data_IF_421326852615
#
_entry.id   IF_421326852615
#
_cell.length_a   1.000
_cell.length_b   1.000
_cell.length_c   1.000
_cell.angle_alpha   90.00
_cell.angle_beta   90.00
_cell.angle_gamma   90.00
#
_symmetry.space_group_name_H-M   'P 1'
#
loop_
_entity.id
_entity.type
_entity.pdbx_description
1 polymer ?
#
# COMPACT_ATOMS: atom_id res chain seq x y z
N UNK A 1 -5.36 -16.05 -5.08
CA UNK A 1 -4.60 -15.92 -6.14
C UNK A 1 -4.16 -14.36 -6.48
N UNK A 2 -3.17 -13.63 -5.67
CA UNK A 2 -2.88 -12.64 -5.74
C UNK A 2 -2.17 -12.22 -6.77
N UNK A 3 -2.93 -11.78 -7.96
CA UNK A 3 -2.45 -10.80 -9.20
C UNK A 3 -1.19 -10.51 -9.04
N UNK A 4 -0.22 -10.57 -9.52
CA UNK A 4 1.43 -9.71 -9.52
C UNK A 4 1.25 -8.45 -9.94
N UNK A 5 0.52 -7.72 -8.84
CA UNK A 5 0.61 -5.95 -8.94
C UNK A 5 1.33 -5.59 -8.02
N UNK A 6 1.95 -5.01 -8.80
CA UNK A 6 3.16 -3.61 -8.29
C UNK A 6 2.75 -3.10 -7.32
N UNK A 7 3.44 -2.70 -6.67
CA UNK A 7 3.64 -1.50 -5.40
C UNK A 7 3.55 -0.22 -6.35
N UNK A 8 2.51 0.61 -6.49
CA UNK A 8 2.40 2.02 -6.97
C UNK A 8 3.15 2.96 -6.16
N UNK A 9 4.17 3.61 -6.76
CA UNK A 9 5.03 4.39 -6.13
C UNK A 9 5.19 5.74 -6.50
N UNK A 10 4.98 6.67 -5.74
CA UNK A 10 5.44 8.21 -5.87
C UNK A 10 6.86 8.27 -5.51
N UNK A 11 7.55 9.35 -5.93
CA UNK A 11 8.77 9.93 -5.54
C UNK A 11 8.36 11.41 -5.06
N UNK A 12 9.08 12.08 -4.35
CA UNK A 12 9.92 13.47 -4.05
C UNK A 12 10.53 13.74 -3.27
N UNK A 13 11.39 14.81 -4.25
CA UNK A 13 12.68 15.00 -3.75
C UNK A 13 13.44 16.22 -4.63
N UNK A 14 13.34 17.44 -3.92
CA UNK A 14 13.96 18.93 -4.54
C UNK A 14 14.57 18.92 -5.29
N UNK A 15 16.01 18.06 -5.64
CA UNK A 15 17.04 17.78 -6.32
C UNK A 15 16.93 16.63 -7.29
N UNK A 16 17.03 17.35 -8.44
CA UNK A 16 16.59 16.73 -9.87
C UNK A 16 17.50 15.44 -9.64
N UNK A 17 19.13 15.43 -9.62
CA UNK A 17 20.36 14.62 -9.45
C UNK A 17 19.58 13.30 -8.77
N UNK A 18 19.37 13.72 -7.37
CA UNK A 18 19.13 12.72 -6.43
C UNK A 18 17.69 11.96 -6.85
N UNK A 19 16.57 12.75 -7.30
CA UNK A 19 15.39 11.97 -7.60
C UNK A 19 15.48 11.23 -8.87
N UNK A 20 16.52 11.51 -9.96
CA UNK A 20 16.52 10.89 -11.29
C UNK A 20 17.34 9.11 -10.49
N UNK A 21 18.57 9.66 -9.78
CA UNK A 21 19.21 8.42 -9.37
C UNK A 21 18.16 7.31 -8.70
N UNK A 22 16.77 7.91 -7.51
CA UNK A 22 16.42 6.93 -6.73
C UNK A 22 14.95 6.34 -7.75
N UNK A 23 14.48 7.17 -8.84
CA UNK A 23 13.64 6.88 -10.03
C UNK A 23 14.58 5.57 -10.68
N UNK A 24 15.82 5.79 -11.21
CA UNK A 24 16.47 4.71 -11.75
C UNK A 24 17.25 3.09 -10.74
N UNK A 25 16.92 3.23 -9.44
CA UNK A 25 17.03 2.38 -8.82
C UNK A 25 15.43 1.44 -8.71
N UNK A 26 14.10 2.36 -8.06
CA UNK A 26 12.96 2.01 -8.41
C UNK A 26 12.79 1.37 -9.45
N UNK A 27 12.84 1.31 -10.63
CA UNK A 27 12.79 0.99 -12.14
C UNK A 27 13.06 -0.16 -11.82
N UNK A 28 14.50 -0.90 -10.91
CA UNK A 28 15.28 -1.95 -11.30
C UNK A 28 14.31 -3.01 -9.92
N UNK A 29 13.44 -2.61 -9.20
CA UNK A 29 12.74 -3.58 -8.30
C UNK A 29 11.79 -4.00 -8.78
N UNK A 30 11.61 -5.51 -9.49
CA UNK A 30 10.51 -5.71 -9.96
C UNK A 30 8.91 -5.93 -9.27
N UNK A 31 8.44 -5.50 -8.08
CA UNK A 31 7.45 -5.23 -7.14
C UNK A 31 7.30 -3.39 -7.55
N UNK A 32 7.68 -2.54 -7.47
CA UNK A 32 7.42 -1.23 -7.72
C UNK A 32 7.19 -1.47 -9.35
N UNK A 33 6.24 -0.01 -9.27
CA UNK A 33 5.86 0.59 -10.09
C UNK A 33 5.76 1.71 -9.80
N UNK A 34 6.83 2.60 -10.71
CA UNK A 34 6.61 4.19 -10.21
C UNK A 34 5.96 5.20 -10.91
N UNK A 35 4.97 5.79 -10.50
CA UNK A 35 3.28 5.91 -10.94
C UNK A 35 4.10 7.66 -12.02
N UNK A 36 4.52 8.54 -10.47
CA UNK A 36 5.35 9.50 -10.73
C UNK A 36 6.67 10.12 -9.94
N UNK A 37 7.09 10.84 -10.23
CA UNK A 37 8.50 11.54 -9.51
C UNK A 37 8.25 12.92 -10.20
N UNK A 38 8.07 13.97 -8.58
CA UNK A 38 7.82 15.25 -8.54
C UNK A 38 9.15 15.47 -7.74
N UNK A 39 9.32 16.69 -8.59
CA UNK A 39 10.82 17.89 -7.85
C UNK A 39 10.13 19.22 -7.20
N UNK A 40 8.90 19.30 -7.24
CA UNK A 40 8.39 20.43 -6.74
C UNK A 40 7.26 19.86 -5.76
N UNK A 41 7.37 20.13 -3.88
CA UNK A 41 5.95 19.59 -2.95
C UNK A 41 5.09 19.92 -3.56
N UNK A 42 4.89 21.67 -4.05
CA UNK A 42 3.43 22.29 -4.18
C UNK A 42 2.26 21.46 -5.37
N UNK A 43 3.47 20.91 -7.06
CA UNK A 43 3.00 20.27 -7.24
C UNK A 43 2.24 18.73 -7.07
N UNK A 44 3.18 18.09 -6.46
CA UNK A 44 3.27 16.77 -5.70
C UNK A 44 1.63 16.88 -4.58
N UNK A 45 1.85 17.75 -3.91
CA UNK A 45 0.45 18.05 -3.37
C UNK A 45 -0.92 18.32 -4.10
N UNK A 46 -0.61 19.00 -5.43
CA UNK A 46 -1.85 19.29 -6.20
C UNK A 46 -1.83 18.38 -6.93
N UNK A 47 -1.91 17.32 -7.08
CA UNK A 47 -1.68 16.21 -7.88
C UNK A 47 -1.99 14.91 -7.37
N UNK A 48 -1.84 14.48 -6.11
CA UNK A 48 -2.10 13.34 -5.44
C UNK A 48 -3.51 13.07 -5.10
N UNK A 49 -4.68 13.88 -5.28
CA UNK A 49 -6.00 13.21 -5.43
C UNK A 49 -6.23 13.06 -6.34
N UNK A 50 -5.97 12.88 -7.54
CA UNK A 50 -6.22 12.57 -8.92
C UNK A 50 -5.31 11.29 -8.74
N UNK A 51 -4.44 10.83 -8.20
CA UNK A 51 -3.64 9.62 -8.47
C UNK A 51 -3.63 8.58 -7.39
N UNK A 52 -3.77 7.62 -7.88
CA UNK A 52 -3.75 5.95 -7.47
C UNK A 52 -2.10 5.71 -7.17
N UNK A 53 -2.36 5.35 -6.12
CA UNK A 53 -0.67 4.82 -4.89
C UNK A 53 -0.86 4.20 -3.69
N UNK A 54 0.18 3.54 -3.60
CA UNK A 54 -0.05 3.15 -2.64
C UNK A 54 1.24 3.46 -1.64
N UNK A 55 2.38 3.84 -1.74
CA UNK A 55 3.38 4.19 -1.50
C UNK A 55 3.88 5.41 -1.94
N UNK A 56 4.67 6.11 -0.91
CA UNK A 56 5.06 7.58 -1.14
C UNK A 56 7.12 7.32 -0.77
N UNK A 57 7.84 7.88 -1.36
CA UNK A 57 9.18 7.72 -1.23
C UNK A 57 9.58 9.22 -0.95
N UNK A 58 9.94 10.17 0.15
CA UNK A 58 9.76 11.29 0.34
C UNK A 58 11.38 11.87 0.96
N UNK A 59 11.86 12.42 0.47
CA UNK A 59 12.96 13.66 0.72
C UNK A 59 12.65 14.39 2.31
N UNK A 60 13.12 14.27 3.41
CA UNK A 60 12.57 14.85 4.71
C UNK A 60 13.07 16.55 4.16
N UNK A 61 14.08 17.15 3.79
CA UNK A 61 14.54 18.42 3.71
C UNK A 61 14.62 18.72 2.48
N UNK A 62 12.82 19.59 2.12
CA UNK A 62 12.63 20.22 0.88
C UNK A 62 12.42 21.94 1.09
N UNK A 63 12.83 23.15 0.17
CA UNK A 63 12.27 24.00 0.74
C UNK A 63 10.94 23.92 0.91
N UNK A 64 10.29 25.11 1.72
CA UNK A 64 8.91 25.53 1.87
C UNK A 64 7.91 24.35 2.95
N UNK A 65 8.57 23.30 2.70
CA UNK A 65 7.47 22.05 3.56
C UNK A 65 8.60 21.07 3.46
N UNK A 66 8.33 20.58 4.64
CA UNK A 66 9.35 19.17 4.86
C UNK A 66 8.80 17.97 4.61
N UNK A 67 8.99 16.69 3.97
CA UNK A 67 8.63 15.76 3.82
C UNK A 67 8.33 15.24 5.38
N UNK A 68 8.32 15.49 5.94
CA UNK A 68 7.86 14.49 7.87
C UNK A 68 6.37 15.33 7.19
N UNK A 69 6.00 17.09 6.67
CA UNK A 69 4.78 17.92 7.13
C UNK A 69 4.37 17.05 6.02
N UNK A 70 4.44 16.86 4.50
CA UNK A 70 3.94 16.03 3.46
C UNK A 70 3.27 14.40 4.21
N UNK A 71 4.33 13.86 4.41
CA UNK A 71 3.82 12.68 4.73
C UNK A 71 2.96 12.29 5.62
N UNK A 72 2.22 13.94 7.21
CA UNK A 72 1.29 13.74 7.71
C UNK A 72 -0.13 14.24 7.16
N UNK A 73 0.02 14.50 5.65
CA UNK A 73 -0.66 14.79 4.82
C UNK A 73 -1.81 13.31 4.33
N UNK A 74 -1.09 12.63 4.18
CA UNK A 74 -0.71 11.09 2.86
C UNK A 74 -1.57 10.39 4.01
N UNK A 75 -2.20 10.10 4.96
CA UNK A 75 -3.07 9.51 5.78
C UNK A 75 -3.62 7.96 5.40
N UNK A 76 -2.89 7.07 5.57
CA UNK A 76 -3.17 5.44 5.31
C UNK A 76 -2.43 5.22 3.88
N UNK A 77 -1.27 6.05 3.39
CA UNK A 77 -0.21 5.94 2.56
C UNK A 77 0.94 5.08 3.28
N UNK A 78 1.33 4.00 2.18
CA UNK A 78 2.66 3.57 3.25
C UNK A 78 4.23 4.77 2.66
N UNK A 79 4.59 5.20 3.68
CA UNK A 79 6.07 5.98 3.75
C UNK A 79 7.31 5.76 3.70
N UNK A 80 8.08 5.88 3.27
CA UNK A 80 9.26 5.50 3.18
C UNK A 80 10.53 7.03 2.91
N UNK A 81 11.16 7.38 4.02
CA UNK A 81 11.82 8.85 3.83
C UNK A 81 13.09 8.19 3.22
N UNK A 82 13.81 9.37 2.36
CA UNK A 82 14.74 8.82 2.19
C UNK A 82 16.04 10.26 2.16
N UNK A 83 16.64 10.69 2.87
CA UNK A 83 17.19 11.55 3.25
C UNK A 83 18.91 11.81 3.58
N UNK A 84 19.95 12.70 3.05
CA UNK A 84 21.12 12.80 3.81
C UNK A 84 20.98 12.93 5.26
N UNK A 85 20.26 13.35 6.23
CA UNK A 85 20.43 13.53 7.22
C UNK A 85 20.10 12.38 8.26
N UNK A 86 20.75 12.07 8.96
CA UNK A 86 20.71 10.75 10.19
C UNK A 86 19.49 11.09 11.61
N UNK A 87 19.69 12.66 11.80
CA UNK A 87 18.61 12.94 12.69
C UNK A 87 17.11 12.98 12.96
N UNK A 88 16.72 12.95 11.74
CA UNK A 88 15.17 12.74 11.38
C UNK A 88 14.56 11.09 11.36
N UNK A 89 15.40 10.40 11.75
CA UNK A 89 14.84 8.51 12.13
C UNK A 89 14.29 8.25 13.32
N UNK A 90 13.96 9.35 14.58
CA UNK A 90 13.29 9.43 15.09
C UNK A 90 11.78 10.27 14.47
N UNK A 91 11.70 10.81 13.88
CA UNK A 91 10.68 11.80 13.64
C UNK A 91 9.68 10.43 12.26
N UNK A 92 10.43 9.97 11.75
CA UNK A 92 9.92 8.92 11.13
C UNK A 92 9.45 7.67 11.52
N UNK A 93 9.73 7.55 12.69
CA UNK A 93 9.66 6.40 13.90
C UNK A 93 8.19 6.83 14.22
N UNK A 94 8.09 7.71 14.51
CA UNK A 94 6.98 8.80 15.30
C UNK A 94 5.84 8.39 14.38
N UNK A 95 5.98 8.58 12.87
CA UNK A 95 5.38 8.70 11.83
C UNK A 95 4.53 7.26 11.12
N UNK A 96 5.05 6.37 11.95
CA UNK A 96 5.08 4.98 12.02
C UNK A 96 5.95 4.72 10.31
N UNK A 97 6.44 5.70 9.84
CA UNK A 97 6.90 4.94 8.55
C UNK A 97 7.64 3.77 8.16
N UNK A 98 7.54 3.18 7.18
CA UNK A 98 7.68 1.86 6.83
C UNK A 98 9.30 1.69 7.18
N UNK A 99 10.19 2.50 6.62
CA UNK A 99 11.13 2.72 6.30
C UNK A 99 12.13 3.98 6.82
N UNK A 100 13.52 4.02 6.61
CA UNK A 100 14.03 5.62 6.79
C UNK A 100 15.61 5.29 6.44
N UNK A 101 15.71 6.13 4.49
CA UNK A 101 16.80 5.31 3.99
C UNK A 101 17.68 6.59 3.60
N UNK A 102 19.09 6.72 4.32
CA UNK A 102 20.29 7.50 4.09
C UNK A 102 20.80 7.57 2.92
N UNK A 103 21.04 8.92 2.20
CA UNK A 103 21.38 9.10 1.03
C UNK A 103 23.26 8.95 1.31
N UNK A 104 24.02 8.17 0.59
CA UNK A 104 23.19 7.62 -0.97
C UNK A 104 23.25 6.58 -1.09
N UNK A 105 21.45 6.37 -1.52
CA UNK A 105 20.79 5.15 -1.57
C UNK A 105 21.45 4.31 -2.01
N UNK A 106 21.47 2.94 -1.67
CA UNK A 106 22.16 1.53 -2.22
C UNK A 106 20.89 0.85 -2.78
N UNK A 107 21.08 0.44 -3.47
CA UNK A 107 19.72 -0.91 -4.37
C UNK A 107 19.54 -1.67 -3.46
N UNK A 108 20.57 -2.67 -2.54
CA UNK A 108 20.33 -3.59 -1.59
C UNK A 108 18.86 -2.72 -0.27
N UNK A 109 20.02 -1.75 -0.22
CA UNK A 109 19.32 -1.23 1.25
C UNK A 109 17.41 -0.73 0.90
N UNK A 110 17.22 0.01 -0.66
CA UNK A 110 15.62 0.19 -0.99
C UNK A 110 14.95 -0.92 -1.09
N UNK A 111 15.56 -2.04 -1.46
CA UNK A 111 14.83 -3.45 -1.57
C UNK A 111 14.29 -4.01 -0.59
N UNK A 112 15.30 -3.74 0.33
CA UNK A 112 14.53 -4.11 1.98
C UNK A 112 13.38 -3.05 2.26
N UNK A 113 13.40 -2.06 1.75
CA UNK A 113 12.54 -1.00 2.41
C UNK A 113 11.04 -1.37 1.65
N UNK A 114 11.46 -1.58 0.71
CA UNK A 114 10.26 -2.18 -0.26
C UNK A 114 9.40 -3.67 0.37
N UNK A 115 10.36 -4.72 0.78
CA UNK A 115 10.01 -5.80 0.91
C UNK A 115 9.55 -5.59 2.47
N UNK A 116 9.59 -4.60 2.65
CA UNK A 116 8.74 -3.90 4.63
C UNK A 116 7.58 -3.69 3.70
N UNK A 117 7.78 -2.64 3.45
CA UNK A 117 5.96 -2.28 2.65
C UNK A 117 5.05 -3.49 2.31
N UNK A 118 5.31 -4.30 1.30
CA UNK A 118 4.89 -5.77 0.85
C UNK A 118 4.26 -6.01 2.27
N UNK A 119 4.77 -6.04 3.18
CA UNK A 119 4.85 -7.14 4.24
C UNK A 119 3.47 -6.39 4.81
N UNK A 120 3.60 -5.30 5.28
CA UNK A 120 2.82 -4.05 5.73
C UNK A 120 1.26 -4.21 5.23
N UNK A 121 1.69 -4.36 4.02
CA UNK A 121 0.03 -4.11 3.07
C UNK A 121 -0.11 -5.56 3.45
N UNK A 122 0.35 -7.09 3.43
CA UNK A 122 0.05 -8.14 3.26
C UNK A 122 -0.61 -8.38 4.88
N UNK A 123 0.15 -7.73 5.93
CA UNK A 123 -0.69 -7.82 7.47
C UNK A 123 -1.85 -6.94 7.88
N UNK A 124 -1.98 -5.58 6.44
CA UNK A 124 -2.90 -4.74 6.45
C UNK A 124 -4.57 -5.63 5.89
N UNK A 125 -4.49 -6.86 4.91
CA UNK A 125 -5.53 -7.47 4.97
C UNK A 125 -6.02 -8.43 5.88
N UNK A 126 -7.07 -7.82 6.24
CA UNK A 126 -7.69 -9.04 7.43
C UNK A 126 -7.67 -10.06 6.94
N UNK A 127 -7.12 -11.27 7.86
CA UNK A 127 -6.77 -12.48 7.81
C UNK A 127 -8.02 -12.61 8.61
N UNK A 128 -9.15 -12.50 8.37
CA UNK A 128 -10.23 -13.16 8.28
C UNK A 128 -10.28 -14.12 7.32
N UNK A 129 -10.27 -15.77 7.50
CA UNK A 129 -10.28 -16.43 6.51
C UNK A 129 -11.70 -16.99 6.81
N UNK A 130 -12.42 -16.33 7.44
CA UNK A 130 -14.24 -16.76 7.57
C UNK A 130 -14.36 -15.45 8.01
N UNK A 131 -15.88 -15.49 7.78
CA UNK A 131 -16.92 -14.55 8.29
C UNK A 131 -17.95 -15.34 8.98
N UNK A 132 -18.57 -14.72 9.77
CA UNK A 132 -19.73 -15.34 10.81
C UNK A 132 -21.18 -14.54 9.60
N UNK A 133 -21.99 -15.37 9.77
CA UNK A 133 -23.22 -14.95 8.82
C UNK A 133 -24.52 -15.61 9.54
N UNK A 134 -25.48 -15.11 9.20
CA UNK A 134 -26.83 -15.58 9.94
C UNK A 134 -27.35 -16.54 8.47
N UNK A 135 -27.95 -17.64 8.71
CA UNK A 135 -28.51 -18.46 7.88
C UNK A 135 -29.58 -19.15 8.40
N UNK A 136 -30.39 -19.77 7.31
CA UNK A 136 -32.01 -20.20 7.72
C UNK A 136 -32.09 -21.22 9.21
N UNK A 137 -30.85 -21.81 8.88
CA UNK A 137 -30.44 -23.06 10.26
C UNK A 137 -29.53 -22.59 11.42
N UNK A 138 -29.61 -21.04 11.40
CA UNK A 138 -28.50 -20.50 12.49
C UNK A 138 -27.83 -20.13 11.82
N UNK A 139 -27.01 -19.38 12.97
CA UNK A 139 -25.15 -18.73 12.45
C UNK A 139 -24.38 -19.85 12.06
N UNK A 140 -23.69 -19.77 10.80
CA UNK A 140 -22.52 -20.14 9.77
C UNK A 140 -21.11 -19.50 10.01
N UNK A 141 -20.19 -20.22 9.82
CA UNK A 141 -18.72 -19.45 9.53
C UNK A 141 -18.55 -20.13 8.23
N UNK A 142 -18.51 -19.03 7.60
CA UNK A 142 -18.19 -19.18 5.77
C UNK A 142 -16.37 -18.74 5.37
N UNK A 143 -15.84 -19.72 5.33
CA UNK A 143 -14.54 -19.60 5.23
C UNK A 143 -14.61 -19.51 3.51
N UNK A 144 -13.49 -18.10 3.47
CA UNK A 144 -13.51 -17.45 2.21
C UNK A 144 -12.72 -18.08 1.29
N UNK A 145 -11.91 -19.19 1.48
CA UNK A 145 -11.35 -20.20 0.24
C UNK A 145 -12.13 -21.33 -0.09
N UNK A 146 -13.06 -21.59 0.88
CA UNK A 146 -14.19 -22.53 -0.14
C UNK A 146 -15.07 -22.00 -0.63
N UNK A 147 -15.84 -20.45 -0.85
CA UNK A 147 -16.68 -20.09 -1.79
C UNK A 147 -16.20 -19.95 -3.25
N UNK A 148 -16.83 -20.16 -3.94
CA UNK A 148 -16.81 -20.68 -5.24
C UNK A 148 -17.56 -19.11 -5.50
N UNK A 149 -18.64 -19.07 -5.83
CA UNK A 149 -19.19 -17.74 -6.13
C UNK A 149 -20.88 -17.09 -5.08
N UNK A 150 -21.11 -16.29 -5.16
CA UNK A 150 -22.38 -16.24 -4.71
C UNK A 150 -23.30 -15.37 -5.39
N UNK A 151 -24.36 -15.49 -5.71
CA UNK A 151 -25.24 -14.90 -6.04
C UNK A 151 -26.81 -14.78 -5.18
N UNK A 152 -27.75 -14.09 -5.93
CA UNK A 152 -29.38 -14.11 -5.85
C UNK A 152 -29.78 -15.04 -5.64
N UNK A 153 -30.25 -15.56 -4.60
CA UNK A 153 -31.26 -16.79 -4.58
C UNK A 153 -32.57 -16.79 -5.51
N UNK A 154 -32.60 -17.64 -5.96
CA UNK A 154 -34.21 -17.98 -6.97
C UNK A 154 -35.53 -17.42 -6.11
N UNK A 155 -35.16 -17.80 -5.00
CA UNK A 155 -36.94 -18.08 -4.26
C UNK A 155 -37.24 -16.96 -3.46
N UNK A 156 -36.18 -16.35 -2.83
CA UNK A 156 -36.25 -14.72 -2.78
C UNK A 156 -35.40 -14.03 -2.86
N UNK A 157 -35.48 -12.98 -3.75
CA UNK A 157 -34.23 -11.94 -4.03
C UNK A 157 -33.74 -10.92 -3.24
N UNK A 158 -34.35 -11.05 -1.68
CA UNK A 158 -33.37 -9.98 -0.87
C UNK A 158 -32.51 -11.30 -0.23
N UNK A 159 -32.36 -12.65 -0.32
CA UNK A 159 -31.33 -13.74 0.43
C UNK A 159 -30.52 -13.92 -0.78
N UNK A 160 -29.37 -14.40 -0.21
CA UNK A 160 -28.19 -14.71 -1.21
C UNK A 160 -27.75 -16.19 -1.41
N UNK A 161 -27.70 -16.51 -2.29
CA UNK A 161 -27.08 -18.15 -2.28
C UNK A 161 -25.35 -18.37 -2.58
N UNK A 162 -25.00 -19.15 -1.59
CA UNK A 162 -23.35 -19.20 -1.32
C UNK A 162 -23.00 -20.63 -2.11
N UNK A 163 -22.52 -20.76 -3.04
CA UNK A 163 -22.25 -22.21 -3.46
C UNK A 163 -20.36 -22.05 -2.87
N UNK A 164 -20.47 -23.29 -2.02
CA UNK A 164 -19.21 -23.70 -1.74
C UNK A 164 -18.44 -24.87 -3.05
N UNK A 165 -17.36 -24.76 -2.47
CA UNK A 165 -15.77 -25.62 -3.46
C UNK A 165 -16.00 -27.14 -3.67
N UNK A 166 -16.75 -27.48 -2.36
CA UNK A 166 -17.53 -29.15 -2.05
C UNK A 166 -19.03 -29.43 -3.28
N UNK A 167 -19.38 -28.39 -3.65
CA UNK A 167 -20.67 -28.19 -4.41
C UNK A 167 -22.34 -27.80 -3.64
N UNK A 168 -21.88 -28.15 -2.25
CA UNK A 168 -22.73 -27.82 -1.33
C UNK A 168 -23.35 -26.35 -1.45
N UNK A 169 -24.23 -25.68 -1.24
CA UNK A 169 -24.81 -24.08 -0.84
C UNK A 169 -25.39 -24.15 0.04
N UNK A 170 -25.45 -22.55 0.96
CA UNK A 170 -25.92 -22.07 1.90
C UNK A 170 -26.94 -20.93 1.42
N UNK A 171 -28.25 -21.03 1.71
CA UNK A 171 -28.61 -19.82 1.71
C UNK A 171 -28.42 -18.69 2.83
N UNK A 172 -28.14 -17.24 2.65
CA UNK A 172 -28.33 -16.08 3.81
C UNK A 172 -29.16 -15.60 3.53
#
# INVERSE_FOLDING_TARGET
IYLNTKLKCLLLDDELPGLTYLKMLCEQIPELEVVKAFNNPDVFLSEIPELDFDLCILDIEMPMISGIEVANLLQGKLIIFATAYKEFALDAFELDAVDYLQKPIKKERLQMAVQKALKRIQQEIPTKKFTQLQADKGKILLYFDKINYVKTASIDSRDKEVLLNDGSTVIL
#
